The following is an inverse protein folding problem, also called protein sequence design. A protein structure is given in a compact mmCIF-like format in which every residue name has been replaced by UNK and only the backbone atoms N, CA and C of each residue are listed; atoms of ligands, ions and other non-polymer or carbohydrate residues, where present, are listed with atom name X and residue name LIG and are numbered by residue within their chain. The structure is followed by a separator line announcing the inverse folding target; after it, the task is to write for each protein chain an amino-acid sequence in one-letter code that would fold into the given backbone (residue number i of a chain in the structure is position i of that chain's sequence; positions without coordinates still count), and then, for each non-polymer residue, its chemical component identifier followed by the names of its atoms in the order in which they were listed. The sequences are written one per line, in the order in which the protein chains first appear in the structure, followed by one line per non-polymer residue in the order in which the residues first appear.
data_IF_545856553686
#
_entry.id   IF_545856553686
#
_cell.length_a   1.000
_cell.length_b   1.000
_cell.length_c   1.000
_cell.angle_alpha   90.00
_cell.angle_beta   90.00
_cell.angle_gamma   90.00
#
_symmetry.space_group_name_H-M   'P 1'
#
loop_
_entity.id
_entity.type
_entity.pdbx_description
1 polymer ?
#
# COMPACT_ATOMS: atom_id res chain seq x y z
N UNK A 1 -11.14 7.60 6.82
CA UNK A 1 -11.96 7.88 7.90
C UNK A 1 -10.75 8.77 8.55
N UNK A 2 -10.88 10.01 8.59
CA UNK A 2 -9.63 10.56 9.11
C UNK A 2 -9.56 11.04 10.46
N UNK A 3 -8.40 10.77 11.02
CA UNK A 3 -7.94 11.09 12.57
C UNK A 3 -7.66 12.31 13.25
N UNK A 4 -8.96 12.99 13.18
CA UNK A 4 -8.77 14.18 14.37
C UNK A 4 -7.97 13.92 15.17
N UNK A 5 -7.00 15.24 15.33
CA UNK A 5 -5.81 15.57 16.39
C UNK A 5 -4.28 14.94 15.99
N UNK A 6 -4.61 14.42 15.21
CA UNK A 6 -3.20 13.65 14.45
C UNK A 6 -2.03 14.48 14.10
N UNK A 7 -0.84 14.34 14.33
CA UNK A 7 0.20 14.98 13.45
C UNK A 7 0.42 15.01 12.22
N UNK A 8 0.15 15.94 11.28
CA UNK A 8 0.69 15.79 9.98
C UNK A 8 1.91 16.19 9.62
N UNK A 9 2.36 16.03 8.20
CA UNK A 9 3.61 16.47 7.36
C UNK A 9 2.86 16.97 6.44
N UNK A 10 3.51 17.89 6.11
CA UNK A 10 3.86 18.21 4.62
C UNK A 10 3.62 17.02 3.34
N UNK A 11 3.07 17.23 2.41
CA UNK A 11 3.12 16.30 1.25
C UNK A 11 4.07 16.39 0.61
N UNK A 12 4.76 15.99 0.39
CA UNK A 12 6.11 15.90 -0.62
C UNK A 12 5.56 15.99 -2.34
N UNK A 13 4.17 15.55 -2.44
CA UNK A 13 3.89 15.73 -4.11
C UNK A 13 3.47 16.99 -3.98
N UNK A 14 3.64 18.22 -2.75
CA UNK A 14 2.82 19.23 -3.89
C UNK A 14 4.02 20.43 -4.44
N UNK A 15 5.54 19.80 -4.11
CA UNK A 15 6.41 20.33 -5.00
C UNK A 15 7.34 19.57 -6.05
N UNK A 16 6.33 18.20 -6.16
CA UNK A 16 6.95 17.88 -7.34
C UNK A 16 6.74 18.41 -8.80
N UNK A 17 6.91 18.04 -9.42
CA UNK A 17 7.01 19.02 -11.07
C UNK A 17 5.85 18.42 -11.82
N UNK A 18 5.09 17.04 -11.55
CA UNK A 18 3.84 16.31 -12.42
C UNK A 18 2.70 17.02 -11.82
N UNK A 19 2.80 17.21 -10.67
CA UNK A 19 1.68 17.80 -9.87
C UNK A 19 1.73 19.13 -10.08
N UNK A 20 2.55 20.19 -9.80
CA UNK A 20 2.76 21.62 -10.14
C UNK A 20 1.87 21.76 -11.81
N UNK A 21 1.76 20.75 -12.67
CA UNK A 21 1.26 21.06 -13.98
C UNK A 21 -0.32 20.43 -13.71
N UNK A 22 -0.50 19.44 -13.17
CA UNK A 22 -2.00 18.94 -13.24
C UNK A 22 -3.04 20.37 -12.19
N UNK A 23 -2.13 21.06 -11.08
CA UNK A 23 -3.29 21.87 -10.47
C UNK A 23 -3.03 23.24 -11.25
N UNK A 24 -2.38 23.05 -12.61
CA UNK A 24 -2.13 24.63 -13.28
C UNK A 24 -3.47 24.21 -14.19
N UNK A 25 -4.02 23.07 -14.75
CA UNK A 25 -4.89 22.67 -15.80
C UNK A 25 -6.63 22.50 -15.63
N UNK A 26 -6.52 21.60 -14.65
CA UNK A 26 -7.60 21.12 -14.10
C UNK A 26 -7.58 20.73 -12.46
N UNK A 27 -9.02 21.27 -12.12
CA UNK A 27 -9.68 20.72 -10.88
C UNK A 27 -9.66 21.39 -9.52
N UNK A 28 -10.94 21.69 -9.17
CA UNK A 28 -11.34 22.16 -7.70
C UNK A 28 -9.95 21.34 -6.54
N UNK A 29 -9.79 22.50 -5.85
CA UNK A 29 -8.66 22.32 -4.86
C UNK A 29 -9.18 21.11 -3.59
N UNK A 30 -10.26 21.09 -3.49
CA UNK A 30 -10.20 20.09 -2.91
C UNK A 30 -10.28 18.53 -3.45
N UNK A 31 -10.54 17.97 -4.66
CA UNK A 31 -10.27 16.83 -5.41
C UNK A 31 -9.07 16.82 -5.84
N UNK A 32 -7.95 17.72 -5.25
CA UNK A 32 -6.57 17.52 -5.35
C UNK A 32 -5.85 16.28 -4.48
N UNK A 33 -4.33 16.02 -4.67
CA UNK A 33 -3.55 15.55 -3.76
C UNK A 33 -3.64 16.06 -2.68
N UNK A 34 -3.55 15.70 -1.13
CA UNK A 34 -3.52 16.20 0.00
C UNK A 34 -2.59 17.19 0.55
N UNK A 35 -3.32 18.38 0.83
CA UNK A 35 -1.61 19.09 1.39
C UNK A 35 -0.96 18.84 2.83
N UNK A 36 -1.54 18.09 3.17
CA UNK A 36 -1.10 17.14 4.26
C UNK A 36 -1.12 15.63 4.21
N UNK A 37 0.06 15.05 4.79
CA UNK A 37 0.04 13.64 5.47
C UNK A 37 -0.07 13.27 6.77
N UNK A 38 -0.11 11.87 7.45
CA UNK A 38 -0.42 11.83 8.63
C UNK A 38 0.83 11.19 9.25
N UNK A 39 2.01 10.57 8.00
CA UNK A 39 2.84 9.71 8.43
C UNK A 39 4.56 10.53 7.73
N UNK A 40 5.22 10.96 8.61
CA UNK A 40 6.30 11.44 8.03
C UNK A 40 7.55 9.80 7.25
N UNK A 41 7.74 10.34 5.94
CA UNK A 41 8.39 9.06 5.08
C UNK A 41 9.26 7.94 5.97
N UNK A 42 10.04 8.49 7.14
CA UNK A 42 10.66 8.16 7.80
C UNK A 42 10.26 6.76 8.90
N UNK A 43 8.68 7.39 9.26
CA UNK A 43 7.67 6.26 9.71
C UNK A 43 7.08 5.68 9.45
N UNK A 44 7.25 5.34 7.96
CA UNK A 44 6.55 4.57 6.95
C UNK A 44 6.81 3.19 6.94
N UNK A 45 6.21 2.02 7.54
CA UNK A 45 6.53 1.16 6.77
C UNK A 45 5.38 0.31 6.34
N UNK A 46 5.86 -0.18 4.72
CA UNK A 46 4.65 -0.33 3.62
C UNK A 46 4.78 -1.97 4.01
N UNK A 47 3.65 -2.21 4.25
CA UNK A 47 3.48 -3.55 3.39
C UNK A 47 2.61 -4.39 2.52
N UNK A 48 2.59 -4.45 1.20
CA UNK A 48 1.72 -4.85 0.08
C UNK A 48 1.82 -6.43 0.24
N UNK A 49 -0.21 -6.95 0.15
CA UNK A 49 -0.20 -8.61 0.46
C UNK A 49 -1.26 -8.12 -0.85
N UNK A 50 -1.36 -9.99 -1.80
CA UNK A 50 -2.33 -10.01 -2.26
C UNK A 50 -3.27 -11.20 -2.08
N UNK A 51 -3.79 -11.35 -2.05
CA UNK A 51 -5.79 -11.97 -1.82
C UNK A 51 -6.29 -12.87 -2.95
N UNK A 52 -6.59 -13.86 -3.00
CA UNK A 52 -8.52 -14.11 -3.76
C UNK A 52 -7.51 -14.68 -4.71
N UNK A 53 -8.64 -14.79 -5.99
CA UNK A 53 -7.96 -15.21 -7.36
C UNK A 53 -7.29 -14.09 -8.20
N UNK A 54 -6.16 -14.84 -8.93
CA UNK A 54 -5.58 -14.26 -9.56
C UNK A 54 -6.59 -13.62 -10.98
N UNK A 55 -5.44 -12.77 -11.41
CA UNK A 55 -5.85 -11.96 -12.52
C UNK A 55 -4.66 -10.99 -13.33
N UNK A 56 -4.90 -10.86 -13.76
CA UNK A 56 -4.26 -9.86 -14.81
C UNK A 56 -3.50 -8.73 -14.50
N UNK A 57 -2.40 -8.29 -14.46
CA UNK A 57 -2.19 -6.93 -13.78
C UNK A 57 -1.54 -6.76 -12.32
N UNK A 58 -1.84 -8.04 -11.70
CA UNK A 58 -1.82 -7.63 -10.09
C UNK A 58 -0.05 -6.92 -10.13
N UNK A 59 1.15 -7.42 -11.02
CA UNK A 59 1.77 -7.36 -10.44
C UNK A 59 2.59 -5.97 -11.13
N UNK A 60 1.73 -5.36 -11.78
CA UNK A 60 2.10 -4.25 -12.43
C UNK A 60 1.21 -3.36 -11.67
N UNK A 61 -0.15 -3.72 -10.77
CA UNK A 61 -0.29 -2.67 -9.13
C UNK A 61 0.98 -2.72 -8.00
N UNK A 62 1.48 -3.96 -8.06
CA UNK A 62 2.52 -4.00 -6.88
C UNK A 62 3.96 -3.25 -7.66
N UNK A 63 4.27 -3.16 -8.65
CA UNK A 63 5.04 -2.54 -8.97
C UNK A 63 4.84 -1.02 -9.21
N UNK A 64 3.91 -0.23 -9.66
CA UNK A 64 3.30 0.79 -9.35
C UNK A 64 3.31 1.29 -8.12
N UNK A 65 2.71 0.65 -6.78
CA UNK A 65 2.80 0.67 -5.53
C UNK A 65 3.87 1.16 -4.87
N UNK A 66 4.99 0.03 -5.25
CA UNK A 66 6.19 0.15 -5.09
C UNK A 66 7.54 1.36 -5.45
N UNK A 67 7.07 1.62 -7.11
CA UNK A 67 7.90 2.80 -7.32
C UNK A 67 7.23 3.94 -7.27
N UNK A 68 5.24 4.43 -6.38
CA UNK A 68 5.35 5.31 -6.18
C UNK A 68 5.50 5.83 -4.61
N UNK A 69 5.50 5.13 -3.70
CA UNK A 69 6.38 5.22 -2.43
C UNK A 69 7.49 5.10 -2.72
N UNK A 70 8.51 4.45 -2.73
CA UNK A 70 9.88 4.81 -3.03
C UNK A 70 10.05 6.00 -3.80
N UNK A 71 9.71 6.41 -5.23
CA UNK A 71 10.17 7.53 -5.96
C UNK A 71 9.58 8.98 -5.73
N UNK A 72 8.23 8.63 -5.44
CA UNK A 72 7.60 9.87 -4.58
C UNK A 72 7.10 10.60 -3.55
N UNK A 73 7.31 9.28 -2.76
CA UNK A 73 7.03 9.65 -1.03
C UNK A 73 7.99 9.36 -0.26
N UNK A 74 9.49 8.51 -0.80
CA UNK A 74 10.79 8.49 -0.21
C UNK A 74 10.77 7.33 0.68
N UNK A 75 9.80 6.83 0.61
CA UNK A 75 9.61 5.54 1.56
C UNK A 75 10.28 4.16 1.25
N UNK A 76 11.47 4.04 2.09
CA UNK A 76 12.41 3.12 2.40
C UNK A 76 12.01 1.32 2.52
N UNK A 77 11.19 1.71 3.53
CA UNK A 77 10.75 0.29 3.99
C UNK A 77 9.43 -0.23 3.43
N UNK A 78 9.39 -0.68 2.22
CA UNK A 78 8.61 -1.00 2.00
C UNK A 78 8.78 -3.00 1.51
N UNK A 79 7.53 -3.72 2.48
CA UNK A 79 7.67 -5.20 2.32
C UNK A 79 6.65 -5.68 1.40
N UNK A 80 6.72 -7.13 0.71
CA UNK A 80 5.44 -7.88 0.84
C UNK A 80 5.23 -9.37 1.34
N UNK A 81 4.01 -9.23 1.33
CA UNK A 81 3.68 -10.89 2.28
C UNK A 81 3.35 -11.78 1.34
N UNK A 82 3.43 -12.61 1.36
CA UNK A 82 3.53 -13.90 0.23
C UNK A 82 2.06 -14.63 0.64
N UNK A 83 2.07 -15.72 -0.24
CA UNK A 83 0.74 -16.25 0.08
C UNK A 83 -0.76 -16.02 0.74
N UNK A 84 -0.50 -14.73 0.30
CA UNK A 84 -2.07 -13.85 0.83
C UNK A 84 -1.87 -14.08 2.75
N UNK A 85 -2.75 -13.74 3.11
CA UNK A 85 -3.34 -14.01 5.04
C UNK A 85 -2.34 -14.53 5.81
N UNK A 86 -1.73 -15.94 4.94
CA UNK A 86 -0.81 -16.61 5.31
C UNK A 86 0.23 -15.98 6.07
N UNK A 87 0.81 -15.47 4.69
CA UNK A 87 1.94 -15.21 4.74
C UNK A 87 2.30 -14.26 6.18
N UNK A 88 1.32 -13.45 7.04
CA UNK A 88 1.50 -12.71 7.90
C UNK A 88 1.40 -13.46 9.14
N UNK A 89 1.67 -15.30 9.34
CA UNK A 89 1.67 -16.17 10.55
C UNK A 89 2.96 -16.93 10.39
N UNK A 90 3.46 -16.33 8.95
CA UNK A 90 4.67 -16.99 8.66
C UNK A 90 6.04 -16.35 8.72
N UNK A 91 6.15 -15.37 8.82
CA UNK A 91 7.45 -13.87 8.90
C UNK A 91 8.01 -13.86 7.79
N UNK A 92 6.93 -14.53 6.63
CA UNK A 92 7.58 -14.01 5.10
C UNK A 92 7.53 -13.10 4.55
N UNK A 93 8.43 -12.10 4.81
CA UNK A 93 8.70 -10.78 4.83
C UNK A 93 9.67 -10.52 3.30
N UNK A 94 9.26 -10.14 2.20
CA UNK A 94 9.71 -9.92 0.89
C UNK A 94 10.03 -8.57 0.44
N UNK A 95 11.35 -8.12 1.24
CA UNK A 95 12.06 -6.39 0.72
C UNK A 95 11.51 -6.10 -0.58
N UNK A 96 10.86 -5.18 -0.87
CA UNK A 96 10.13 -4.66 -2.70
C UNK A 96 11.02 -3.17 -2.29
N UNK A 97 11.96 -3.41 -3.99
CA UNK A 97 12.72 -1.91 -4.34
C UNK A 97 12.14 -1.87 -5.49
N UNK A 98 12.13 -0.68 -6.19
CA UNK A 98 12.35 -0.17 -7.46
C UNK A 98 12.51 -1.29 -8.35
N UNK A 99 13.64 -1.24 -8.00
CA UNK A 99 15.10 -2.23 -8.50
C UNK A 99 14.55 -4.32 -8.64
N UNK A 100 13.90 -4.90 -7.80
CA UNK A 100 13.53 -5.69 -7.38
C UNK A 100 11.80 -5.81 -8.03
N UNK A 101 10.98 -5.34 -8.31
CA UNK A 101 9.66 -4.90 -8.80
C UNK A 101 9.71 -4.56 -10.27
N UNK A 102 11.00 -4.60 -10.83
CA UNK A 102 11.38 -3.97 -12.33
C UNK A 102 10.54 -4.50 -13.68
N UNK A 103 10.87 -5.56 -13.57
CA UNK A 103 10.05 -6.47 -14.63
C UNK A 103 9.05 -7.64 -13.87
N UNK A 104 8.57 -7.46 -13.18
CA UNK A 104 7.50 -8.49 -12.82
C UNK A 104 6.18 -8.42 -13.51
N UNK A 105 6.20 -6.89 -14.01
CA UNK A 105 4.74 -6.68 -14.68
C UNK A 105 4.73 -7.21 -15.92
N UNK A 106 5.61 -8.30 -16.72
CA UNK A 106 6.00 -9.20 -17.90
C UNK A 106 5.44 -10.06 -17.12
N UNK A 107 5.52 -10.70 -15.92
CA UNK A 107 5.12 -12.07 -16.29
C UNK A 107 3.75 -12.23 -15.35
N UNK A 108 2.73 -13.53 -15.97
CA UNK A 108 1.84 -13.64 -15.29
C UNK A 108 1.00 -14.28 -13.59
N UNK A 109 0.20 -13.78 -13.26
CA UNK A 109 -0.03 -14.00 -11.86
C UNK A 109 0.46 -12.86 -11.01
N UNK A 110 1.18 -13.27 -9.59
CA UNK A 110 1.49 -12.30 -8.71
C UNK A 110 2.85 -12.65 -8.17
N UNK A 111 4.04 -12.17 -8.01
CA UNK A 111 5.33 -12.30 -7.63
C UNK A 111 4.82 -12.31 -5.79
N UNK A 112 4.20 -12.50 -5.42
CA UNK A 112 3.77 -12.35 -4.11
C UNK A 112 2.82 -13.86 -3.25
N UNK A 113 2.58 -14.28 -4.75
CA UNK A 113 1.53 -15.30 -4.43
C UNK A 113 0.25 -15.38 -3.67
N UNK A 114 -0.84 -15.85 -3.98
CA UNK A 114 -2.13 -15.47 -3.03
C UNK A 114 -2.42 -17.00 -2.48
N UNK A 115 -3.39 -17.07 -1.58
CA UNK A 115 -4.73 -17.67 -1.08
C UNK A 115 -5.66 -18.05 -1.03
N UNK A 116 -6.40 -18.74 -0.86
CA UNK A 116 -7.60 -19.00 -0.65
C UNK A 116 -8.16 -18.75 1.27
N UNK A 117 -9.39 -18.85 1.55
CA UNK A 117 -10.35 -18.97 2.71
C UNK A 117 -8.91 -18.23 4.06
N UNK A 118 -9.69 -18.13 5.07
CA UNK A 118 -9.02 -18.09 6.27
C UNK A 118 -8.16 -16.55 6.79
N UNK A 119 -9.02 -15.70 7.14
CA UNK A 119 -8.54 -14.39 7.90
C UNK A 119 -8.46 -14.77 9.27
N UNK A 120 -7.39 -14.84 10.06
CA UNK A 120 -7.67 -14.48 11.55
C UNK A 120 -7.52 -13.00 12.01
N UNK A 121 -8.29 -12.38 11.91
CA UNK A 121 -7.98 -10.97 12.20
C UNK A 121 -7.33 -10.81 12.88
N UNK A 122 -7.00 -11.02 14.02
CA UNK A 122 -6.62 -10.74 15.61
C UNK A 122 -5.27 -11.25 15.31
N UNK A 123 -4.84 -12.35 14.77
CA UNK A 123 -3.54 -12.78 14.73
C UNK A 123 -2.37 -11.79 13.53
N UNK A 124 -3.45 -11.43 12.72
CA UNK A 124 -3.03 -10.75 11.39
C UNK A 124 -2.59 -9.09 12.14
N UNK A 125 -3.55 -8.65 12.71
CA UNK A 125 -3.18 -7.37 13.73
C UNK A 125 -1.87 -7.52 14.68
N UNK A 126 -2.01 -8.62 15.62
CA UNK A 126 -1.15 -9.27 15.97
C UNK A 126 0.70 -9.28 15.72
N UNK A 127 0.56 -9.77 14.56
CA UNK A 127 1.76 -9.63 13.47
C UNK A 127 2.38 -8.31 13.21
N UNK A 128 0.78 -7.17 12.50
CA UNK A 128 1.58 -6.38 11.90
C UNK A 128 2.02 -5.24 12.99
N UNK A 129 1.47 -5.05 14.61
CA UNK A 129 1.71 -4.72 15.35
C UNK A 129 3.12 -4.88 16.23
N UNK A 130 3.39 -6.54 16.07
CA UNK A 130 4.79 -6.90 16.81
C UNK A 130 6.18 -5.93 15.66
N UNK A 131 5.86 -6.00 14.52
CA UNK A 131 6.72 -5.61 13.64
C UNK A 131 6.93 -3.98 13.09
N UNK A 132 5.94 -3.40 14.11
CA UNK A 132 6.00 -1.62 13.49
C UNK A 132 5.31 -1.60 11.99
N UNK A 133 4.63 -2.75 11.40
CA UNK A 133 4.19 -2.47 10.46
C UNK A 133 2.57 -1.52 10.86
N UNK A 134 2.55 -0.29 10.20
CA UNK A 134 1.24 0.20 11.05
C UNK A 134 -0.09 -0.19 10.16
N UNK A 135 -0.58 -0.92 10.92
CA UNK A 135 -2.28 -0.45 10.96
C UNK A 135 -3.29 0.56 12.51
N UNK A 136 -4.23 1.58 12.61
CA UNK A 136 -5.09 2.34 13.28
C UNK A 136 -5.98 1.26 13.72
N UNK A 137 -6.18 0.64 15.35
CA UNK A 137 -6.59 0.29 15.85
C UNK A 137 -6.98 0.77 16.82
N UNK A 138 -8.18 1.68 17.02
CA UNK A 138 -8.32 2.77 18.52
C UNK A 138 -8.34 2.17 19.51
N UNK A 139 -8.20 1.00 19.86
CA UNK A 139 -7.82 0.09 21.13
C UNK A 139 -6.63 0.38 21.31
N UNK A 140 -5.65 0.79 20.74
CA UNK A 140 -4.12 0.27 21.11
C UNK A 140 -3.29 1.42 20.69
N UNK A 141 -3.37 2.72 20.29
CA UNK A 141 -2.97 3.80 20.21
C UNK A 141 -1.97 3.70 19.42
N UNK A 142 -1.76 2.94 17.26
CA UNK A 142 -0.62 2.83 16.45
C UNK A 142 -1.53 3.50 15.57
N UNK A 143 -0.82 4.35 14.79
CA UNK A 143 -1.34 5.72 13.82
C UNK A 143 -0.67 4.69 12.66
N UNK A 144 -2.00 4.86 11.51
CA UNK A 144 -2.22 3.57 10.18
C UNK A 144 -2.90 4.19 9.23
N UNK A 145 -2.47 3.89 7.92
CA UNK A 145 -3.59 3.84 6.76
C UNK A 145 -3.42 1.94 6.45
N UNK A 146 -4.78 1.66 5.93
CA UNK A 146 -5.02 0.18 5.15
C UNK A 146 -5.78 0.42 3.74
N UNK A 147 -4.79 0.81 2.90
CA UNK A 147 -5.67 0.50 1.35
C UNK A 147 -5.86 -0.59 0.69
N UNK A 148 -7.30 -0.41 0.41
CA UNK A 148 -7.86 -2.08 -0.51
C UNK A 148 -7.65 -1.29 -1.94
N UNK A 149 -6.49 -1.81 -3.05
CA UNK A 149 -6.87 -2.00 -4.43
C UNK A 149 -8.54 -2.70 -4.71
N UNK A 150 -9.20 -2.53 -4.97
CA UNK A 150 -10.08 -3.61 -5.73
C UNK A 150 -9.92 -4.13 -6.69
N UNK A 151 -10.07 -5.71 -6.37
CA UNK A 151 -9.58 -6.14 -7.84
C UNK A 151 -11.03 -7.51 -7.76
N UNK A 152 -11.64 -7.29 -9.01
CA UNK A 152 -12.62 -7.96 -9.35
C UNK A 152 -12.47 -7.97 -10.70
N UNK A 153 -12.49 -9.68 -11.65
CA UNK A 153 -12.64 -10.29 -12.71
C UNK A 153 -14.19 -10.66 -13.39
N UNK A 154 -15.18 -9.91 -12.18
CA UNK A 154 -16.58 -10.38 -12.90
C UNK A 154 -17.20 -9.51 -13.83
N UNK A 155 -16.48 -9.20 -14.82
CA UNK A 155 -17.21 -8.99 -15.98
C UNK A 155 -18.88 -10.29 -15.90
N UNK A 156 -19.60 -10.01 -15.27
CA UNK A 156 -20.52 -10.88 -15.28
C UNK A 156 -21.66 -9.90 -16.40
N UNK A 157 -21.55 -9.86 -17.53
CA UNK A 157 -21.99 -9.26 -18.42
C UNK A 157 -23.28 -11.12 -18.69
N UNK A 158 -24.25 -10.71 -18.02
CA UNK A 158 -25.71 -11.07 -18.28
C UNK A 158 -26.79 -9.65 -18.61
#
# INVERSE_FOLDING_TARGET
MFCEGSKTYPNPLQDHLAYSTVKQYFVNEDDTVPQKVYFGTDEVKACIVTCGRLCPGLNTVIRELVCGLSHMYNVSSIFGIQNGYKGFYSSNYLPLTPKSVNDIHKRGGTVLGTSRGGHDTKKIVDNIQDRGINQEIRKRGLKVSVGGVPKTIDKTLR
#
